data_IF_418210408244
#
_entry.id   IF_418210408244
#
_cell.length_a   1.000
_cell.length_b   1.000
_cell.length_c   1.000
_cell.angle_alpha   90.00
_cell.angle_beta   90.00
_cell.angle_gamma   90.00
#
_symmetry.space_group_name_H-M   'P 1'
#
loop_
_entity.id
_entity.type
_entity.pdbx_description
1 polymer ?
#
# COMPACT_ATOMS: atom_id res chain seq x y z
N UNK A 1 6.85 -14.72 -29.59
CA UNK A 1 7.24 -15.67 -27.80
C UNK A 1 8.12 -14.47 -27.55
N UNK A 2 7.68 -13.26 -26.35
CA UNK A 2 8.22 -12.01 -25.93
C UNK A 2 9.10 -12.78 -25.00
N UNK A 3 10.35 -11.46 -24.97
CA UNK A 3 11.55 -11.98 -23.86
C UNK A 3 10.82 -12.71 -22.74
N UNK A 4 9.84 -12.28 -21.97
CA UNK A 4 9.31 -12.51 -20.73
C UNK A 4 9.25 -13.88 -20.47
N UNK A 5 8.65 -14.55 -21.93
CA UNK A 5 8.58 -16.33 -21.85
C UNK A 5 10.07 -16.66 -21.33
N UNK A 6 10.75 -16.22 -22.81
CA UNK A 6 12.16 -16.73 -22.61
C UNK A 6 13.01 -16.75 -21.15
N UNK A 7 12.85 -15.58 -20.44
CA UNK A 7 13.44 -15.56 -18.83
C UNK A 7 12.91 -16.61 -18.64
N UNK A 8 11.39 -16.34 -18.17
CA UNK A 8 10.86 -17.98 -17.65
C UNK A 8 11.23 -19.50 -17.96
N UNK A 9 11.18 -19.71 -18.53
CA UNK A 9 11.68 -20.88 -19.63
C UNK A 9 13.07 -21.27 -18.90
N UNK A 10 14.47 -20.15 -19.14
CA UNK A 10 15.63 -20.37 -18.72
C UNK A 10 15.55 -20.68 -16.94
N UNK A 11 15.07 -19.39 -16.71
CA UNK A 11 14.83 -19.84 -14.96
C UNK A 11 14.12 -21.36 -14.08
N UNK A 12 13.18 -21.81 -15.06
CA UNK A 12 12.69 -23.28 -14.51
C UNK A 12 13.53 -24.16 -15.20
N UNK A 13 14.22 -23.85 -16.04
CA UNK A 13 15.29 -24.75 -16.56
C UNK A 13 16.18 -24.77 -15.12
N UNK A 14 16.69 -23.71 -14.93
CA UNK A 14 18.34 -23.56 -13.97
C UNK A 14 17.73 -23.71 -12.55
N UNK A 15 16.04 -23.63 -12.15
CA UNK A 15 16.09 -24.47 -10.82
C UNK A 15 15.44 -25.52 -11.15
N UNK A 16 15.42 -26.84 -11.84
CA UNK A 16 15.47 -27.66 -11.74
C UNK A 16 16.50 -28.33 -11.65
N UNK A 17 17.67 -27.85 -12.11
CA UNK A 17 18.72 -28.34 -12.22
C UNK A 17 19.83 -27.87 -11.14
N UNK A 18 19.66 -27.20 -10.70
CA UNK A 18 20.29 -26.30 -8.87
C UNK A 18 18.95 -27.15 -7.86
N UNK A 19 18.00 -27.01 -8.31
CA UNK A 19 17.17 -27.87 -7.14
C UNK A 19 17.68 -29.10 -6.27
N UNK A 20 18.24 -30.07 -7.25
CA UNK A 20 19.23 -31.21 -7.39
C UNK A 20 19.93 -30.98 -6.53
N UNK A 21 20.91 -29.96 -6.47
CA UNK A 21 21.73 -29.53 -5.58
C UNK A 21 22.01 -28.91 -4.25
N UNK A 22 20.46 -28.65 -4.05
CA UNK A 22 20.12 -27.57 -3.05
C UNK A 22 20.13 -25.92 -2.93
N UNK A 23 20.28 -25.20 -4.35
CA UNK A 23 19.98 -24.25 -4.24
C UNK A 23 18.82 -23.97 -5.08
N UNK A 24 18.28 -22.68 -4.56
CA UNK A 24 17.26 -21.98 -5.69
C UNK A 24 17.56 -21.11 -6.21
N UNK A 25 17.99 -20.79 -7.50
CA UNK A 25 17.53 -19.37 -8.29
C UNK A 25 16.13 -18.75 -8.43
N UNK A 26 16.40 -17.26 -7.82
CA UNK A 26 15.06 -16.86 -8.09
C UNK A 26 15.73 -14.90 -8.56
N UNK A 27 14.53 -14.37 -9.58
CA UNK A 27 15.01 -13.29 -10.09
C UNK A 27 14.59 -12.47 -8.80
N UNK A 28 15.82 -11.10 -8.68
CA UNK A 28 15.94 -9.69 -7.81
C UNK A 28 14.47 -9.40 -7.59
N UNK A 29 13.68 -8.99 -8.46
CA UNK A 29 12.34 -8.60 -8.36
C UNK A 29 11.27 -9.80 -7.69
N UNK A 30 11.33 -10.82 -8.07
CA UNK A 30 10.63 -11.98 -6.95
C UNK A 30 11.55 -12.13 -5.55
N UNK A 31 12.49 -11.72 -5.29
CA UNK A 31 12.82 -11.65 -4.17
C UNK A 31 11.90 -10.20 -2.82
N UNK A 32 12.16 -8.69 -3.69
CA UNK A 32 12.10 -7.82 -3.14
C UNK A 32 10.56 -7.97 -3.30
N UNK A 33 9.78 -8.18 -4.47
CA UNK A 33 7.99 -8.86 -4.04
C UNK A 33 7.76 -9.40 -3.02
N UNK A 34 8.25 -10.48 -2.91
CA UNK A 34 8.21 -11.13 -1.74
C UNK A 34 8.99 -10.85 -0.16
N UNK A 35 9.96 -10.27 -0.54
CA UNK A 35 9.47 -9.47 0.78
C UNK A 35 9.02 -8.15 1.70
N UNK A 36 9.00 -7.47 0.22
CA UNK A 36 7.44 -6.62 0.93
C UNK A 36 6.32 -6.83 0.99
N UNK A 37 5.71 -8.22 0.64
CA UNK A 37 4.84 -9.02 0.74
C UNK A 37 4.35 -9.66 2.00
N UNK A 38 5.85 -9.82 2.40
CA UNK A 38 5.66 -10.25 4.04
C UNK A 38 5.94 -9.08 5.11
N UNK A 39 5.92 -7.80 4.71
CA UNK A 39 6.49 -7.07 5.73
C UNK A 39 6.00 -5.40 5.09
N UNK A 40 4.84 -5.14 5.00
CA UNK A 40 3.67 -3.89 4.63
C UNK A 40 4.04 -2.90 5.92
N UNK A 41 4.49 -1.78 5.15
CA UNK A 41 4.39 -0.55 6.45
C UNK A 41 3.44 0.92 6.11
N UNK A 42 2.40 0.44 6.49
CA UNK A 42 1.13 1.76 6.05
C UNK A 42 1.53 3.33 6.66
N UNK A 43 1.69 4.03 5.75
CA UNK A 43 1.50 5.23 6.13
C UNK A 43 0.03 5.66 6.51
N UNK A 44 -0.15 5.76 8.07
CA UNK A 44 -1.58 6.37 7.93
C UNK A 44 -2.28 7.37 7.87
N UNK A 45 -2.96 7.43 7.38
CA UNK A 45 -3.69 9.69 6.85
C UNK A 45 -5.08 9.12 7.37
N UNK A 46 -4.82 9.12 8.80
CA UNK A 46 -6.38 9.61 9.81
C UNK A 46 -7.08 10.86 9.26
N UNK A 47 -8.09 10.86 8.51
CA UNK A 47 -8.74 12.28 8.79
C UNK A 47 -10.05 12.57 9.16
N UNK A 48 -11.06 11.49 9.69
CA UNK A 48 -12.32 11.47 10.09
C UNK A 48 -12.33 9.80 11.00
N UNK A 49 -13.95 9.60 11.20
CA UNK A 49 -13.95 8.59 11.76
C UNK A 49 -13.34 7.10 11.52
N UNK A 50 -13.21 7.12 10.19
CA UNK A 50 -12.51 6.17 9.69
C UNK A 50 -10.93 5.59 10.26
N UNK A 51 -10.49 6.93 10.58
CA UNK A 51 -9.13 6.92 10.85
C UNK A 51 -8.89 6.33 12.63
N UNK A 52 -10.12 6.27 13.13
CA UNK A 52 -10.21 5.48 14.56
C UNK A 52 -10.30 3.77 13.55
N UNK A 53 -11.49 3.69 12.88
CA UNK A 53 -11.33 2.30 12.26
C UNK A 53 -10.12 1.41 12.10
N UNK A 54 -9.13 2.43 11.84
CA UNK A 54 -7.99 1.92 10.84
C UNK A 54 -7.06 1.79 12.11
N UNK A 55 -7.28 2.71 13.18
CA UNK A 55 -6.46 2.51 14.65
C UNK A 55 -6.79 0.79 15.26
N UNK A 56 -8.15 0.57 15.01
CA UNK A 56 -8.68 -0.62 15.62
C UNK A 56 -8.41 -1.47 14.83
N UNK A 57 -7.45 -1.56 13.78
CA UNK A 57 -7.09 -2.95 12.82
C UNK A 57 -5.84 -3.30 13.45
N UNK A 58 -5.24 -2.19 14.00
CA UNK A 58 -3.81 -2.62 14.47
C UNK A 58 -4.13 -2.45 16.17
N UNK A 59 -4.81 -2.89 16.80
CA UNK A 59 -4.94 -3.04 18.30
C UNK A 59 -5.60 -4.51 18.26
N UNK A 60 -5.67 -4.83 19.83
CA UNK A 60 -5.34 -6.63 20.33
C UNK A 60 -6.54 -7.44 19.98
N UNK A 61 -7.35 -6.65 19.30
CA UNK A 61 -8.32 -7.73 18.52
C UNK A 61 -8.12 -8.03 17.13
N UNK A 62 -7.71 -7.54 16.54
CA UNK A 62 -7.37 -7.97 15.06
C UNK A 62 -6.17 -7.88 14.46
N UNK A 63 -5.16 -7.21 15.52
CA UNK A 63 -3.24 -7.04 15.24
C UNK A 63 -2.81 -7.19 14.16
N UNK A 64 -2.57 -6.45 13.13
CA UNK A 64 -2.33 -6.65 11.96
C UNK A 64 -1.09 -6.54 11.81
N UNK A 65 -0.01 -6.46 13.08
CA UNK A 65 1.11 -6.33 13.16
C UNK A 65 1.80 -7.67 13.15
N UNK A 66 0.93 -8.51 13.58
CA UNK A 66 1.04 -10.24 13.25
C UNK A 66 1.30 -10.43 12.32
N UNK A 67 0.66 -10.03 11.23
CA UNK A 67 0.95 -10.20 9.80
C UNK A 67 1.80 -9.43 8.92
N UNK A 68 2.88 -8.73 9.94
CA UNK A 68 3.78 -8.04 9.25
C UNK A 68 3.45 -6.16 8.55
N UNK A 69 2.10 -6.41 9.35
CA UNK A 69 1.37 -4.85 9.04
C UNK A 69 1.83 -3.93 9.88
N UNK A 70 2.68 -2.91 9.78
CA UNK A 70 2.97 -2.14 11.28
C UNK A 70 2.73 -0.92 10.62
N UNK A 71 2.39 0.43 11.60
CA UNK A 71 1.93 1.43 10.98
C UNK A 71 3.04 2.54 10.88
N UNK A 72 3.48 3.27 10.37
CA UNK A 72 4.52 4.46 10.03
C UNK A 72 4.10 5.41 10.10
N UNK A 73 4.29 6.51 11.04
CA UNK A 73 4.34 7.89 10.85
C UNK A 73 4.83 8.69 9.99
N UNK A 74 6.30 8.18 9.47
CA UNK A 74 6.58 8.99 7.86
C UNK A 74 6.61 8.10 6.75
N UNK A 75 5.93 9.20 5.86
CA UNK A 75 5.89 8.64 4.46
C UNK A 75 6.77 7.96 3.97
N UNK A 76 7.94 8.89 3.99
CA UNK A 76 9.60 7.68 3.71
C UNK A 76 9.37 6.69 3.90
N UNK A 77 9.27 6.06 4.99
CA UNK A 77 9.20 4.93 5.69
C UNK A 77 8.29 3.80 5.20
N UNK A 78 7.46 4.53 4.29
CA UNK A 78 6.30 3.61 4.56
C UNK A 78 5.78 3.08 2.81
N UNK A 79 5.30 1.87 2.50
CA UNK A 79 5.08 1.30 1.21
C UNK A 79 3.60 1.53 0.57
N UNK A 80 2.63 1.73 1.90
CA UNK A 80 1.36 1.99 1.05
C UNK A 80 0.75 3.47 1.64
N UNK A 81 0.15 4.36 1.57
CA UNK A 81 -0.57 5.07 1.95
C UNK A 81 -2.42 4.64 2.31
N UNK A 82 -2.66 4.73 3.46
CA UNK A 82 -4.15 4.22 3.89
C UNK A 82 -4.82 5.82 4.37
N UNK A 83 -5.66 5.63 3.26
CA UNK A 83 -6.04 7.51 3.22
C UNK A 83 -7.56 7.16 3.89
N UNK A 84 -7.70 7.66 5.45
CA UNK A 84 -9.21 6.78 6.15
C UNK A 84 -9.87 8.03 6.61
N UNK A 85 -10.59 8.23 5.81
CA UNK A 85 -11.81 9.54 6.02
C UNK A 85 -12.02 10.43 5.18
N UNK A 86 -12.86 10.97 5.90
CA UNK A 86 -13.23 12.28 4.48
C UNK A 86 -12.17 13.49 4.07
N UNK A 87 -11.84 13.28 3.01
CA UNK A 87 -11.00 14.44 2.01
C UNK A 87 -11.48 15.73 2.32
N UNK A 88 -11.10 16.88 2.83
CA UNK A 88 -11.44 17.95 2.67
C UNK A 88 -10.04 19.05 1.22
N UNK A 89 -11.20 19.98 0.82
CA UNK A 89 -9.95 20.71 -0.25
C UNK A 89 -9.00 21.28 0.53
N UNK A 90 -9.13 21.73 1.59
CA UNK A 90 -8.06 22.52 2.56
C UNK A 90 -7.09 21.15 2.80
N UNK A 91 -7.38 20.10 2.89
CA UNK A 91 -6.37 18.80 3.13
C UNK A 91 -5.89 18.02 2.19
N UNK A 92 -6.55 18.68 0.87
CA UNK A 92 -6.15 17.81 -0.66
C UNK A 92 -4.73 17.82 -0.99
N UNK A 93 -4.16 19.35 -0.57
CA UNK A 93 -2.78 19.69 -0.62
C UNK A 93 -1.61 19.28 0.01
N UNK A 94 -2.32 19.12 0.78
CA UNK A 94 -1.02 18.64 2.34
C UNK A 94 -1.14 16.71 2.09
N UNK A 95 -2.32 15.71 1.77
CA UNK A 95 -2.59 14.63 1.35
C UNK A 95 -1.31 14.51 0.12
N UNK A 96 -1.65 15.52 -1.17
CA UNK A 96 -0.46 15.09 -2.16
C UNK A 96 0.76 14.89 -1.68
N UNK A 97 1.09 16.36 -0.47
CA UNK A 97 2.72 16.22 -0.74
C UNK A 97 3.07 15.02 0.10
N UNK A 98 2.22 14.35 1.09
CA UNK A 98 2.59 13.45 1.61
C UNK A 98 3.22 12.31 0.75
N UNK A 99 1.75 12.25 -0.17
CA UNK A 99 2.11 10.73 -1.11
C UNK A 99 3.14 11.32 -2.06
N UNK A 100 3.73 12.81 -2.59
CA UNK A 100 4.96 12.51 -3.24
C UNK A 100 6.25 12.21 -2.61
N UNK A 101 6.23 12.39 -1.45
CA UNK A 101 7.11 12.05 -1.03
C UNK A 101 7.22 10.42 -0.01
N UNK A 102 6.58 9.59 -0.52
CA UNK A 102 6.97 8.26 0.11
C UNK A 102 7.88 7.77 -1.08
N UNK A 103 8.54 6.54 -0.74
CA UNK A 103 9.19 5.85 -2.29
C UNK A 103 8.97 5.33 -3.02
N UNK A 104 9.08 4.92 -4.54
CA UNK A 104 8.28 4.04 -5.28
C UNK A 104 9.14 2.90 -4.89
N UNK A 105 7.99 1.45 -5.36
CA UNK A 105 6.65 1.78 -5.72
C UNK A 105 5.85 1.92 -4.71
N UNK A 106 4.84 3.16 -5.24
CA UNK A 106 3.83 3.49 -3.82
C UNK A 106 2.35 2.90 -4.09
N UNK A 107 1.61 3.00 -3.34
CA UNK A 107 0.28 2.44 -3.56
C UNK A 107 -0.88 2.93 -2.55
N UNK A 108 -1.95 3.38 -3.02
CA UNK A 108 -2.89 3.91 -1.64
C UNK A 108 -3.98 3.01 -1.76
N UNK A 109 -4.78 2.64 -0.41
CA UNK A 109 -5.75 2.32 -0.04
C UNK A 109 -6.28 3.44 0.69
N UNK A 110 -7.68 3.27 -0.07
CA UNK A 110 -8.44 4.33 0.16
C UNK A 110 -9.92 3.91 1.27
N UNK A 111 -10.02 4.07 2.56
CA UNK A 111 -10.31 3.66 3.20
C UNK A 111 -12.00 4.14 3.82
N UNK A 112 -13.07 3.49 3.78
CA UNK A 112 -14.51 4.30 3.86
C UNK A 112 -15.07 5.20 2.87
N UNK A 113 -16.20 5.13 2.93
CA UNK A 113 -17.05 5.76 2.00
C UNK A 113 -16.51 7.45 1.32
N UNK A 114 -16.23 7.82 2.91
CA UNK A 114 -15.98 9.37 2.70
C UNK A 114 -14.37 9.14 1.38
N UNK A 115 -13.42 8.48 2.15
CA UNK A 115 -12.18 8.56 1.22
C UNK A 115 -12.56 7.95 -0.39
N UNK A 116 -13.12 7.32 -0.63
CA UNK A 116 -13.54 6.58 -1.81
C UNK A 116 -14.62 7.41 -2.90
N UNK A 117 -15.57 8.87 -2.30
CA UNK A 117 -16.74 9.08 -3.28
C UNK A 117 -17.24 10.17 -2.59
N UNK A 118 -16.90 10.42 -1.51
CA UNK A 118 -17.13 11.87 -0.48
C UNK A 118 -17.90 11.48 0.59
N UNK A 119 -18.92 10.46 0.73
CA UNK A 119 -19.93 9.74 0.92
C UNK A 119 -20.95 10.32 1.48
N UNK A 120 -21.50 10.15 2.75
CA UNK A 120 -22.60 11.25 3.33
C UNK A 120 -22.21 13.10 2.96
N UNK A 121 -21.06 13.36 2.74
CA UNK A 121 -20.89 14.69 2.51
C UNK A 121 -20.21 15.27 1.03
N UNK A 122 -20.74 14.12 -0.24
CA UNK A 122 -20.43 14.40 -1.35
C UNK A 122 -20.92 15.58 -1.68
N UNK A 123 -21.84 16.24 -1.60
CA UNK A 123 -22.62 17.27 -2.00
C UNK A 123 -21.83 18.52 -1.24
N UNK A 124 -21.18 18.44 -0.35
CA UNK A 124 -20.74 19.28 0.42
C UNK A 124 -19.35 20.23 -0.75
N UNK A 125 -19.66 21.68 -0.24
CA UNK A 125 -18.60 22.49 -0.81
C UNK A 125 -17.29 22.37 -0.55
N UNK A 126 -16.96 21.91 0.44
CA UNK A 126 -15.89 21.54 1.39
C UNK A 126 -15.33 20.26 0.50
N UNK A 127 -15.53 19.30 0.33
CA UNK A 127 -15.16 18.33 0.41
C UNK A 127 -14.93 17.62 -1.10
N UNK A 128 -13.38 16.90 -1.23
CA UNK A 128 -13.30 16.06 -2.33
C UNK A 128 -13.90 15.19 -2.40
N UNK A 129 -14.28 14.72 -3.88
CA UNK A 129 -15.27 13.43 -4.43
C UNK A 129 -14.75 12.44 -4.64
N UNK A 130 -13.92 11.78 -3.57
CA UNK A 130 -12.74 10.62 -4.26
C UNK A 130 -11.46 11.36 -3.54
N UNK A 131 -10.47 9.96 -2.98
CA UNK A 131 -9.41 10.35 -2.58
C UNK A 131 -8.40 10.28 -4.08
N UNK A 132 -8.97 9.76 -5.08
CA UNK A 132 -8.64 9.32 -6.65
C UNK A 132 -8.21 9.98 -6.94
N UNK A 133 -8.81 11.70 -7.06
CA UNK A 133 -8.69 12.79 -7.47
C UNK A 133 -7.37 13.67 -7.33
N UNK A 134 -6.71 12.73 -6.35
CA UNK A 134 -5.54 13.56 -5.85
C UNK A 134 -4.32 12.95 -5.81
N UNK A 135 -4.73 12.11 -5.30
CA UNK A 135 -3.50 10.85 -5.39
C UNK A 135 -3.63 9.45 -6.20
#
# INVERSE_FOLDING_TARGET
MGVEQKNKLVEDKLNTELSSKGFLVASYDKILTWARTGSLWPMTFGLACCGVEMIHSYMARYDLDRYGVIPRGSPRQSDVMIVAGTLTNKMAPALRKVYDQMPEPRYVISMGSCANGGGYYHYSYSVVRGCDKVV
#
